data_IF_698160112614
#
_entry.id   IF_698160112614
#
_cell.length_a   1.000
_cell.length_b   1.000
_cell.length_c   1.000
_cell.angle_alpha   90.00
_cell.angle_beta   90.00
_cell.angle_gamma   90.00
#
_symmetry.space_group_name_H-M   'P 1'
#
loop_
_entity.id
_entity.type
_entity.pdbx_description
1 polymer ?
#
# COMPACT_ATOMS: atom_id res chain seq x y z
N UNK A 1 -9.58 -17.96 -8.00
CA UNK A 1 -8.35 -18.27 -8.53
C UNK A 1 -7.14 -17.58 -9.10
N UNK A 2 -6.31 -17.47 -8.14
CA UNK A 2 -5.25 -16.19 -9.15
C UNK A 2 -3.97 -17.77 -9.37
N UNK A 3 -2.97 -16.88 -10.59
CA UNK A 3 -2.41 -18.13 -10.64
C UNK A 3 -0.76 -16.99 -11.64
N UNK A 4 0.35 -17.36 -10.94
CA UNK A 4 1.28 -16.06 -11.18
C UNK A 4 2.14 -17.19 -12.06
N UNK A 5 2.36 -16.58 -13.15
CA UNK A 5 3.62 -16.83 -14.46
C UNK A 5 4.46 -15.85 -14.34
N UNK A 6 6.09 -16.87 -14.22
CA UNK A 6 7.02 -15.86 -14.33
C UNK A 6 7.11 -15.68 -16.20
N UNK A 7 8.67 -14.48 -15.77
CA UNK A 7 8.73 -14.12 -17.21
C UNK A 7 9.22 -15.25 -18.54
N UNK A 8 9.14 -16.39 -18.57
CA UNK A 8 9.16 -17.51 -19.21
C UNK A 8 7.68 -18.06 -19.63
N UNK A 9 6.36 -17.94 -19.34
CA UNK A 9 5.89 -18.23 -19.05
C UNK A 9 5.20 -19.67 -18.25
N UNK A 10 6.36 -19.71 -17.41
CA UNK A 10 6.27 -20.74 -16.63
C UNK A 10 5.11 -20.71 -15.35
N UNK A 11 4.01 -21.38 -14.68
CA UNK A 11 3.52 -21.16 -13.57
C UNK A 11 4.06 -21.47 -12.32
N UNK A 12 4.99 -20.26 -11.39
CA UNK A 12 5.41 -20.84 -10.14
C UNK A 12 4.53 -20.58 -9.31
N UNK A 13 3.49 -19.86 -9.35
CA UNK A 13 2.28 -20.56 -7.87
C UNK A 13 0.77 -20.06 -8.09
N UNK A 14 0.20 -20.64 -7.35
CA UNK A 14 -1.43 -19.88 -7.58
C UNK A 14 -1.99 -20.35 -6.51
N UNK A 15 -3.36 -19.39 -6.00
CA UNK A 15 -4.28 -19.24 -5.07
C UNK A 15 -5.45 -19.26 -5.22
N UNK A 16 -6.07 -19.57 -4.29
CA UNK A 16 -7.15 -19.19 -4.01
C UNK A 16 -8.04 -18.12 -2.90
N UNK A 17 -8.87 -17.56 -3.41
CA UNK A 17 -9.38 -16.25 -2.47
C UNK A 17 -10.30 -15.40 -3.29
N UNK A 18 -10.16 -14.00 -2.72
CA UNK A 18 -11.19 -13.19 -2.85
C UNK A 18 -10.89 -12.38 -3.56
N UNK A 19 -11.86 -11.59 -4.24
CA UNK A 19 -10.76 -9.94 -4.96
C UNK A 19 -12.12 -9.13 -4.40
N UNK A 20 -11.61 -8.14 -4.32
CA UNK A 20 -12.25 -7.08 -3.78
C UNK A 20 -12.27 -6.07 -4.54
N UNK A 21 -12.94 -4.59 -4.71
CA UNK A 21 -12.84 -3.39 -5.25
C UNK A 21 -11.74 -2.46 -4.66
N UNK A 22 -10.49 -2.35 -5.43
CA UNK A 22 -9.77 -1.39 -4.95
C UNK A 22 -9.96 -0.03 -5.52
N UNK A 23 -9.83 1.23 -4.78
CA UNK A 23 -10.02 2.51 -5.14
C UNK A 23 -11.40 3.01 -5.10
N UNK A 24 -11.82 4.47 -5.41
CA UNK A 24 -13.02 4.87 -5.46
C UNK A 24 -13.48 5.41 -6.64
N UNK A 25 -12.88 6.43 -7.00
CA UNK A 25 -13.32 7.15 -8.45
C UNK A 25 -12.67 6.52 -9.65
N UNK A 26 -11.72 5.58 -9.01
CA UNK A 26 -10.74 5.13 -10.69
C UNK A 26 -11.37 3.98 -11.10
N UNK A 27 -12.56 3.39 -10.39
CA UNK A 27 -13.32 2.48 -10.35
C UNK A 27 -14.65 2.79 -11.68
N UNK A 28 -14.71 4.31 -12.00
CA UNK A 28 -15.68 4.98 -13.37
C UNK A 28 -14.56 4.28 -14.85
N UNK A 29 -13.80 4.21 -14.27
CA UNK A 29 -12.54 3.83 -15.90
C UNK A 29 -13.13 2.05 -16.41
N UNK A 30 -12.75 2.04 -17.09
CA UNK A 30 -13.13 0.57 -17.91
C UNK A 30 -11.62 -0.47 -17.24
N UNK A 31 -10.77 -0.09 -17.03
CA UNK A 31 -9.52 -0.79 -16.25
C UNK A 31 -9.55 -0.76 -15.16
N UNK A 32 -9.66 -1.42 -14.10
CA UNK A 32 -10.62 -1.64 -12.65
C UNK A 32 -9.29 -2.04 -12.01
N UNK A 33 -8.91 -2.04 -11.14
CA UNK A 33 -8.44 -2.07 -9.51
C UNK A 33 -9.08 -3.18 -8.83
N UNK A 34 -8.14 -3.91 -8.26
CA UNK A 34 -8.69 -4.84 -7.25
C UNK A 34 -7.86 -5.40 -6.25
N UNK A 35 -7.50 -5.73 -4.58
CA UNK A 35 -7.35 -6.56 -4.17
C UNK A 35 -7.24 -7.61 -4.22
N UNK A 36 -6.44 -8.74 -4.37
CA UNK A 36 -6.84 -10.09 -4.03
C UNK A 36 -6.52 -10.54 -2.18
N UNK A 37 -6.96 -10.78 -2.01
CA UNK A 37 -6.86 -11.81 -1.04
C UNK A 37 -6.66 -13.36 -0.46
N UNK A 38 -5.79 -13.95 0.00
CA UNK A 38 -5.42 -15.36 -0.22
C UNK A 38 -7.03 -15.80 1.26
N UNK A 39 -7.58 -17.31 0.44
CA UNK A 39 -8.36 -17.63 1.97
C UNK A 39 -8.04 -19.06 1.94
N UNK A 40 -7.63 -19.46 3.25
CA UNK A 40 -7.00 -20.99 3.39
C UNK A 40 -8.49 -22.05 2.92
N UNK A 41 -9.40 -21.45 3.30
CA UNK A 41 -10.80 -21.96 3.47
C UNK A 41 -11.33 -21.99 2.28
N UNK A 42 -11.00 -21.40 0.87
CA UNK A 42 -10.77 -21.59 -0.45
C UNK A 42 -10.24 -22.41 -0.77
N UNK A 43 -9.56 -22.91 -0.39
CA UNK A 43 -8.23 -23.93 -0.86
C UNK A 43 -7.12 -23.72 0.36
N UNK A 44 -6.41 -24.77 -0.36
CA UNK A 44 -4.93 -25.01 0.49
C UNK A 44 -4.01 -24.12 0.74
N UNK A 45 -3.98 -22.74 0.05
CA UNK A 45 -3.42 -21.88 0.18
C UNK A 45 -3.85 -20.53 0.75
N UNK A 46 -3.08 -20.41 1.65
CA UNK A 46 -3.09 -19.14 2.70
C UNK A 46 -2.53 -17.64 2.26
N UNK A 47 -1.90 -18.23 1.02
CA UNK A 47 -1.05 -16.94 0.86
C UNK A 47 -0.40 -17.18 -0.84
N UNK A 48 0.13 -16.18 -1.31
CA UNK A 48 1.04 -16.52 -2.77
C UNK A 48 2.55 -16.47 -1.82
N UNK A 49 3.26 -17.31 -2.46
CA UNK A 49 4.37 -17.99 -1.89
C UNK A 49 5.35 -17.60 -2.84
N UNK A 50 5.56 -16.47 -3.47
CA UNK A 50 6.24 -15.87 -4.36
C UNK A 50 7.73 -14.80 -4.58
N UNK A 51 8.76 -14.74 -4.50
CA UNK A 51 9.50 -12.99 -4.73
C UNK A 51 8.71 -12.55 -6.05
N UNK A 52 7.11 -12.00 -5.27
CA UNK A 52 6.69 -10.85 -6.51
C UNK A 52 7.12 -9.40 -7.19
N UNK A 53 8.12 -8.99 -5.99
CA UNK A 53 8.65 -7.43 -5.87
C UNK A 53 9.79 -7.66 -6.00
N UNK A 54 10.89 -7.23 -6.59
CA UNK A 54 12.14 -6.97 -7.15
C UNK A 54 12.97 -6.20 -5.39
N UNK A 55 12.33 -5.47 -5.16
CA UNK A 55 12.60 -4.27 -4.30
C UNK A 55 12.09 -4.91 -2.86
N UNK A 56 11.79 -5.87 -2.86
CA UNK A 56 11.51 -6.63 -1.38
C UNK A 56 11.99 -7.73 -1.34
N UNK A 57 12.33 -8.51 -0.60
CA UNK A 57 12.67 -9.75 0.21
C UNK A 57 11.49 -10.92 0.49
N UNK A 58 10.30 -9.86 0.54
CA UNK A 58 9.14 -10.45 0.67
C UNK A 58 8.78 -11.94 -0.54
N UNK A 59 8.68 -13.10 0.42
CA UNK A 59 8.23 -14.05 -0.40
C UNK A 59 6.65 -14.83 -0.05
N UNK A 60 6.18 -13.90 0.95
CA UNK A 60 4.66 -14.38 1.29
C UNK A 60 3.93 -13.51 1.59
N UNK A 61 2.25 -13.50 0.42
CA UNK A 61 1.50 -12.51 0.50
C UNK A 61 0.26 -12.95 0.46
N UNK A 62 -0.50 -13.00 1.68
CA UNK A 62 -1.96 -13.13 2.05
C UNK A 62 -2.39 -12.13 0.88
N UNK A 63 -1.74 -10.92 0.84
CA UNK A 63 -2.80 -10.09 0.44
C UNK A 63 -1.74 -8.96 -0.94
N UNK A 64 -2.82 -9.10 -2.39
CA UNK A 64 -1.84 -7.64 -2.97
C UNK A 64 -3.09 -6.97 -4.08
N UNK A 65 -2.49 -5.95 -4.44
CA UNK A 65 -3.28 -5.62 -4.92
C UNK A 65 -2.72 -5.28 -6.29
N UNK A 66 -3.57 -5.20 -7.14
CA UNK A 66 -3.87 -5.27 -8.91
C UNK A 66 -4.13 -4.24 -9.24
N UNK A 67 -3.29 -3.21 -9.67
CA UNK A 67 -3.60 -2.19 -9.68
C UNK A 67 -3.39 -1.48 -11.29
N UNK A 68 -4.60 -0.59 -11.75
CA UNK A 68 -4.66 0.01 -13.42
C UNK A 68 -4.28 1.11 -13.59
N UNK A 69 -3.41 1.69 -12.19
CA UNK A 69 -2.58 3.20 -12.06
C UNK A 69 -3.65 4.72 -11.70
N UNK A 70 -4.66 3.99 -11.28
CA UNK A 70 -6.23 5.09 -10.79
C UNK A 70 -6.14 6.06 -12.06
N UNK A 71 -6.08 7.15 -11.49
CA UNK A 71 -6.72 8.32 -12.07
C UNK A 71 -5.21 8.58 -13.74
N UNK A 72 -4.26 7.90 -13.13
CA UNK A 72 -2.96 7.86 -14.29
C UNK A 72 -3.52 6.90 -15.34
N UNK A 73 -4.72 6.26 -15.61
CA UNK A 73 -5.58 5.01 -16.25
C UNK A 73 -5.43 5.93 -18.02
N UNK A 74 -5.21 4.59 -19.04
CA UNK A 74 -4.79 5.45 -20.46
C UNK A 74 -6.50 5.51 -20.95
N UNK A 75 -7.62 5.29 -20.40
CA UNK A 75 -8.49 5.87 -20.17
C UNK A 75 -9.26 6.77 -20.34
N UNK A 76 -8.74 7.37 -18.88
CA UNK A 76 -9.19 8.69 -17.86
C UNK A 76 -9.29 9.75 -18.58
N UNK A 77 -7.60 10.00 -18.81
CA UNK A 77 -7.28 11.41 -19.07
C UNK A 77 -5.64 11.32 -20.22
N UNK A 78 -6.14 12.26 -21.18
CA UNK A 78 -5.26 12.31 -22.56
C UNK A 78 -3.92 12.16 -22.67
N UNK A 79 -3.68 13.04 -21.33
CA UNK A 79 -1.60 12.80 -20.53
C UNK A 79 -1.71 11.64 -19.82
N UNK A 80 -1.84 10.71 -19.99
CA UNK A 80 -1.80 9.51 -18.22
C UNK A 80 -0.90 9.01 -18.75
N UNK A 81 0.35 8.46 -17.93
CA UNK A 81 1.53 7.70 -18.91
C UNK A 81 1.61 6.45 -18.04
N UNK A 82 0.57 5.98 -17.15
CA UNK A 82 -0.09 4.75 -16.75
C UNK A 82 1.25 4.31 -15.98
N UNK A 83 2.40 5.08 -15.26
CA UNK A 83 3.27 4.28 -14.53
C UNK A 83 3.55 5.69 -12.98
N UNK A 84 2.84 7.24 -13.30
CA UNK A 84 3.55 8.44 -12.08
C UNK A 84 3.74 7.59 -11.06
N UNK A 85 2.07 6.85 -10.59
CA UNK A 85 2.21 6.16 -8.89
C UNK A 85 3.38 5.35 -8.40
N UNK A 86 3.54 4.76 -9.66
CA UNK A 86 4.79 3.63 -9.47
C UNK A 86 5.92 4.18 -9.71
N UNK A 87 6.27 5.01 -10.33
CA UNK A 87 7.49 6.10 -10.17
C UNK A 87 7.89 6.68 -8.71
N UNK A 88 7.31 7.10 -8.22
CA UNK A 88 6.98 7.85 -7.38
C UNK A 88 7.25 7.22 -5.90
N UNK A 89 6.91 5.88 -5.88
CA UNK A 89 6.68 5.19 -4.80
C UNK A 89 8.42 4.37 -4.65
N UNK A 90 9.01 4.06 -6.23
CA UNK A 90 10.28 3.51 -6.88
C UNK A 90 11.39 4.74 -6.54
N UNK A 91 11.19 5.91 -6.50
CA UNK A 91 12.00 7.17 -6.72
C UNK A 91 12.19 7.13 -5.07
N UNK A 92 10.81 6.72 -4.09
CA UNK A 92 11.57 7.19 -2.88
C UNK A 92 12.10 5.72 -1.85
N UNK A 93 11.45 4.62 -2.85
CA UNK A 93 12.84 3.95 -1.97
C UNK A 93 14.08 3.74 -2.88
N UNK A 94 14.12 4.23 -3.63
CA UNK A 94 16.02 3.95 -4.70
C UNK A 94 16.29 4.77 -3.52
N UNK A 95 15.58 6.08 -3.19
CA UNK A 95 16.59 7.04 -2.36
C UNK A 95 16.75 6.91 -0.46
N UNK A 96 16.01 5.96 -0.78
CA UNK A 96 15.67 5.35 0.82
C UNK A 96 14.98 6.21 1.99
N UNK A 97 13.76 7.22 1.42
CA UNK A 97 12.95 7.55 2.40
C UNK A 97 12.48 7.42 3.39
N UNK A 98 12.45 7.57 4.60
CA UNK A 98 11.61 6.57 5.43
C UNK A 98 10.49 7.15 6.12
N UNK A 99 9.93 5.97 4.59
CA UNK A 99 8.37 6.12 4.24
C UNK A 99 7.73 4.48 3.92
N UNK A 100 6.89 4.34 4.10
CA UNK A 100 6.13 3.11 3.68
C UNK A 100 5.80 3.38 2.12
N UNK A 101 6.92 3.29 1.51
CA UNK A 101 6.55 2.81 0.05
C UNK A 101 6.09 1.21 -0.47
N UNK A 102 4.99 1.54 -1.43
CA UNK A 102 4.10 0.72 -2.29
C UNK A 102 5.15 -0.22 -2.82
N UNK A 103 6.28 -0.91 -2.71
CA UNK A 103 6.63 -1.50 -4.07
C UNK A 103 5.97 -2.17 -4.79
N UNK A 104 6.47 -2.14 -6.45
CA UNK A 104 5.11 -2.76 -6.84
C UNK A 104 6.00 -2.87 -8.37
N UNK A 105 5.80 -4.06 -9.24
CA UNK A 105 6.56 -4.40 -10.43
C UNK A 105 5.12 -4.80 -11.52
N UNK A 106 5.48 -4.75 -12.48
CA UNK A 106 4.61 -4.34 -14.04
C UNK A 106 4.15 -6.10 -14.25
N UNK A 107 2.33 -5.95 -14.41
CA UNK A 107 2.56 -7.44 -14.75
C UNK A 107 1.17 -7.63 -15.64
N UNK A 108 1.42 -8.68 -16.76
CA UNK A 108 0.32 -8.68 -17.77
C UNK A 108 -0.84 -9.40 -16.99
N UNK A 109 -2.48 -8.99 -17.18
CA UNK A 109 -3.42 -9.49 -16.42
C UNK A 109 -4.11 -10.21 -17.42
N UNK A 110 -4.56 -11.66 -17.31
CA UNK A 110 -5.24 -12.31 -18.00
C UNK A 110 -6.65 -12.64 -17.15
N UNK A 111 -7.69 -12.40 -17.45
CA UNK A 111 -8.69 -12.96 -16.77
C UNK A 111 -9.67 -14.25 -17.46
N UNK A 112 -9.62 -15.56 -16.99
CA UNK A 112 -10.37 -16.34 -17.77
C UNK A 112 -9.63 -16.84 -18.89
N UNK A 113 -8.70 -16.64 -19.28
CA UNK A 113 -7.33 -16.58 -20.24
C UNK A 113 -7.82 -15.50 -21.36
N UNK A 114 -8.43 -14.57 -20.98
CA UNK A 114 -8.90 -13.21 -21.98
C UNK A 114 -7.63 -11.96 -21.15
N UNK A 115 -6.82 -11.63 -22.49
CA UNK A 115 -5.82 -10.65 -22.27
C UNK A 115 -6.61 -9.25 -21.69
N UNK A 116 -6.61 -9.01 -20.44
CA UNK A 116 -7.16 -7.80 -19.73
C UNK A 116 -6.81 -6.47 -19.67
N UNK A 117 -5.57 -6.79 -19.75
CA UNK A 117 -4.35 -5.43 -19.34
C UNK A 117 -2.97 -5.64 -18.78
N UNK A 118 -2.47 -4.09 -18.68
CA UNK A 118 -1.10 -4.06 -18.10
C UNK A 118 -1.41 -3.65 -16.97
N UNK A 119 -0.67 -4.59 -15.56
CA UNK A 119 -1.28 -4.03 -14.18
C UNK A 119 0.33 -3.69 -13.71
N UNK A 120 0.00 -3.19 -12.42
CA UNK A 120 1.07 -3.37 -11.34
C UNK A 120 0.89 -4.01 -10.49
N UNK A 121 1.36 -5.40 -9.84
CA UNK A 121 0.82 -6.15 -8.51
C UNK A 121 1.71 -5.26 -7.25
N UNK A 122 1.07 -4.92 -6.29
CA UNK A 122 1.82 -4.21 -5.17
C UNK A 122 1.59 -4.73 -3.82
N UNK A 123 2.61 -4.16 -3.02
CA UNK A 123 2.15 -4.51 -1.47
C UNK A 123 0.87 -3.48 -1.17
N UNK A 124 0.15 -3.90 0.03
CA UNK A 124 -0.50 -3.26 0.87
C UNK A 124 -0.24 -2.89 2.10
N UNK A 125 0.13 -1.48 2.01
CA UNK A 125 0.79 -1.11 2.86
C UNK A 125 -0.07 -1.20 4.44
N UNK A 126 -1.28 -1.03 4.16
CA UNK A 126 -2.85 -1.13 5.51
C UNK A 126 -2.85 -1.89 5.89
N UNK A 127 -1.86 -3.14 5.45
CA UNK A 127 -2.17 -4.31 6.04
C UNK A 127 -1.03 -4.65 7.16
N UNK A 128 -1.69 -5.72 8.34
CA UNK A 128 -1.08 -6.05 9.05
C UNK A 128 0.10 -6.74 8.92
N UNK A 129 0.47 -7.58 8.03
CA UNK A 129 1.39 -8.46 7.22
C UNK A 129 2.28 -8.11 6.83
N UNK A 130 2.04 -6.63 6.24
CA UNK A 130 2.69 -5.52 6.24
C UNK A 130 3.69 -5.05 7.03
N UNK A 131 3.67 -5.13 8.32
CA UNK A 131 3.85 -4.59 9.25
C UNK A 131 4.72 -5.37 10.00
N UNK A 132 3.97 -6.42 10.46
CA UNK A 132 4.40 -7.66 10.72
C UNK A 132 6.16 -7.91 10.03
N UNK A 133 6.33 -8.19 8.72
CA UNK A 133 7.42 -8.56 8.09
C UNK A 133 8.35 -7.31 7.97
N UNK A 134 8.36 -5.68 7.81
CA UNK A 134 9.06 -5.03 7.89
C UNK A 134 9.78 -4.24 9.56
N UNK A 135 8.79 -4.11 10.03
CA UNK A 135 8.87 -3.77 11.88
C UNK A 135 8.87 -4.86 12.39
N UNK A 136 8.88 -6.10 12.21
CA UNK A 136 8.68 -6.88 13.35
C UNK A 136 7.85 -6.83 14.33
N UNK A 137 6.33 -6.51 14.20
CA UNK A 137 5.13 -5.85 15.06
C UNK A 137 4.31 -7.74 14.77
N UNK A 138 3.62 -7.26 16.61
CA UNK A 138 2.36 -8.37 16.27
C UNK A 138 1.23 -7.81 15.55
N UNK A 139 1.25 -8.44 14.31
CA UNK A 139 0.06 -8.32 13.32
C UNK A 139 -1.28 -8.11 14.20
N UNK A 140 -1.61 -8.43 15.20
CA UNK A 140 -2.84 -8.46 15.91
C UNK A 140 -2.98 -7.97 16.94
N UNK A 141 -2.22 -7.04 17.39
CA UNK A 141 -1.34 -5.79 18.04
C UNK A 141 -0.65 -4.32 17.72
N UNK A 142 -1.95 -4.08 16.73
CA UNK A 142 -1.04 -3.01 15.86
C UNK A 142 -1.90 -1.52 15.77
N UNK A 143 -1.66 -0.41 16.07
CA UNK A 143 -2.99 0.76 15.52
C UNK A 143 -2.21 1.21 14.11
N UNK A 144 -3.04 1.62 13.32
CA UNK A 144 -3.06 1.91 12.15
C UNK A 144 -4.17 2.84 11.85
N UNK A 145 -4.15 4.25 11.45
CA UNK A 145 -4.51 5.69 11.11
C UNK A 145 -4.92 5.87 10.01
N UNK A 146 -5.54 5.84 9.38
CA UNK A 146 -5.56 6.29 8.07
C UNK A 146 -6.60 8.08 7.94
N UNK A 147 -6.29 8.43 6.87
CA UNK A 147 -6.67 9.88 6.90
C UNK A 147 -7.14 9.87 5.43
N UNK A 148 -8.20 9.76 4.54
CA UNK A 148 -9.20 10.42 3.33
C UNK A 148 -10.36 10.91 3.89
N UNK A 149 -10.36 12.21 3.44
CA UNK A 149 -11.24 13.21 3.81
C UNK A 149 -11.97 12.91 4.79
N UNK A 150 -12.08 11.69 5.85
CA UNK A 150 -12.10 11.21 6.83
C UNK A 150 -10.96 10.40 7.74
N UNK A 151 -10.94 10.75 9.21
CA UNK A 151 -9.56 9.62 9.70
C UNK A 151 -10.81 8.72 10.37
N UNK A 152 -9.92 7.41 10.50
CA UNK A 152 -10.42 6.29 11.00
C UNK A 152 -9.14 5.48 11.29
N UNK A 153 -9.59 4.31 11.87
CA UNK A 153 -8.22 3.23 12.38
C UNK A 153 -8.79 2.09 11.44
N UNK A 154 -7.73 1.72 10.70
CA UNK A 154 -7.78 0.59 9.96
C UNK A 154 -7.99 -0.88 11.14
N UNK A 155 -6.20 -0.32 12.00
CA UNK A 155 -6.53 -1.51 13.22
C UNK A 155 -6.22 -0.53 14.46
N UNK A 156 -6.36 -1.17 15.68
CA UNK A 156 -6.57 -0.48 17.02
C UNK A 156 -7.73 0.15 17.64
N UNK A 157 -9.06 0.05 16.70
CA UNK A 157 -10.06 0.52 16.73
C UNK A 157 -10.03 2.17 17.56
N UNK A 158 -10.83 2.33 18.61
CA UNK A 158 -11.14 3.71 19.12
C UNK A 158 -9.86 4.19 20.17
N UNK A 159 -9.02 3.16 20.43
CA UNK A 159 -7.32 3.80 20.89
C UNK A 159 -6.86 4.26 20.35
N UNK A 160 -6.60 3.77 18.77
CA UNK A 160 -5.55 4.53 17.82
C UNK A 160 -5.81 5.58 17.26
N UNK A 161 -7.47 5.57 17.41
CA UNK A 161 -8.30 7.03 17.10
C UNK A 161 -7.77 8.05 18.05
N UNK A 162 -8.11 8.11 19.83
CA UNK A 162 -7.17 8.74 20.72
C UNK A 162 -6.11 8.59 20.79
N UNK A 163 -5.02 8.21 20.28
CA UNK A 163 -3.97 8.85 20.53
C UNK A 163 -3.51 9.36 19.19
N UNK A 164 -3.75 9.15 18.27
CA UNK A 164 -3.75 9.96 17.14
C UNK A 164 -4.58 11.58 17.74
N UNK A 165 -5.42 11.68 17.99
CA UNK A 165 -6.31 12.94 18.10
C UNK A 165 -5.61 13.47 19.62
N UNK A 166 -4.54 12.64 20.61
CA UNK A 166 -4.05 13.42 21.76
C UNK A 166 -3.07 14.10 20.87
N UNK A 167 -2.03 13.07 20.42
CA UNK A 167 -0.94 14.31 18.94
C UNK A 167 -1.01 15.19 18.33
N UNK A 168 -2.11 15.37 17.61
CA UNK A 168 -2.75 16.18 16.56
C UNK A 168 -3.39 17.72 17.86
N UNK A 169 -4.34 17.33 18.69
CA UNK A 169 -4.70 18.19 19.70
C UNK A 169 -3.60 18.99 20.34
N UNK A 170 -2.98 18.16 20.86
CA UNK A 170 -1.38 18.60 21.28
C UNK A 170 -0.72 19.48 20.38
N UNK A 171 -0.19 19.49 19.05
CA UNK A 171 0.06 20.68 18.29
C UNK A 171 -0.25 21.38 17.36
N UNK A 172 -1.85 21.39 17.57
CA UNK A 172 -2.27 22.50 16.92
C UNK A 172 -2.76 23.76 18.36
N UNK A 173 -2.08 23.06 19.21
CA UNK A 173 -2.93 23.95 20.72
C UNK A 173 -1.84 24.32 21.42
N UNK A 174 -0.47 24.23 21.28
CA UNK A 174 0.60 24.64 21.74
C UNK A 174 1.67 24.97 20.26
N UNK A 175 2.36 26.30 20.74
CA UNK A 175 3.43 26.45 20.44
C UNK A 175 4.47 25.76 19.97
N UNK A 176 4.69 25.60 18.64
CA UNK A 176 5.32 24.51 17.95
C UNK A 176 6.93 24.95 17.80
N UNK A 177 7.09 26.88 18.49
CA UNK A 177 8.42 27.46 18.63
C UNK A 177 9.16 27.24 20.02
N UNK A 178 8.39 26.94 21.11
CA UNK A 178 8.92 26.64 21.92
C UNK A 178 9.34 25.08 22.58
N UNK A 179 10.93 25.04 22.31
CA UNK A 179 11.34 24.18 22.41
C UNK A 179 10.68 22.65 22.96
N UNK A 180 10.29 22.54 24.04
CA UNK A 180 9.59 21.84 24.93
C UNK A 180 8.51 21.18 24.52
N UNK A 181 7.53 22.20 23.93
CA UNK A 181 6.03 21.33 22.75
C UNK A 181 7.10 20.80 21.53
N UNK A 182 7.74 21.42 21.06
CA UNK A 182 8.38 20.10 20.12
C UNK A 182 8.48 19.06 20.51
N UNK A 183 9.58 18.83 21.34
CA UNK A 183 10.33 17.66 21.69
C UNK A 183 9.19 16.83 22.07
N UNK A 184 7.97 17.08 22.72
CA UNK A 184 6.95 15.93 23.37
C UNK A 184 6.05 15.75 21.66
N UNK A 185 5.72 16.38 20.69
CA UNK A 185 5.42 16.27 19.90
C UNK A 185 6.29 15.02 19.02
N UNK A 186 7.17 15.47 19.27
CA UNK A 186 8.95 14.96 17.98
C UNK A 186 9.17 13.79 19.22
N UNK A 187 8.96 13.04 20.30
CA UNK A 187 8.71 11.84 20.81
C UNK A 187 8.01 11.28 20.76
N UNK A 188 6.90 11.13 20.21
CA UNK A 188 5.56 10.80 19.56
C UNK A 188 5.69 9.86 18.18
N UNK A 189 6.32 10.97 17.28
CA UNK A 189 5.95 10.89 15.81
C UNK A 189 7.66 10.57 15.52
N UNK A 190 7.83 9.68 13.97
CA UNK A 190 9.13 10.26 13.56
C UNK A 190 8.80 10.86 12.49
N UNK A 191 9.70 11.87 13.08
CA UNK A 191 9.57 13.16 12.48
C UNK A 191 10.42 13.32 11.37
N UNK A 192 11.59 11.75 10.49
CA UNK A 192 12.04 12.17 9.07
C UNK A 192 11.52 11.55 8.47
N UNK A 193 10.43 10.54 8.76
CA UNK A 193 9.06 10.31 8.06
C UNK A 193 8.45 11.50 7.77
N UNK A 194 8.11 12.48 8.66
CA UNK A 194 7.19 13.41 8.73
C UNK A 194 7.71 14.17 7.16
N UNK A 195 9.01 14.72 7.39
CA UNK A 195 9.92 15.42 6.72
C UNK A 195 10.18 14.69 5.25
N UNK A 196 10.35 13.62 4.97
CA UNK A 196 10.03 12.76 3.70
C UNK A 196 9.05 12.84 3.20
N UNK A 197 7.69 12.52 4.02
CA UNK A 197 6.71 13.11 3.18
C UNK A 197 6.37 14.28 2.89
N UNK A 198 6.53 15.17 3.43
CA UNK A 198 6.57 16.80 2.99
C UNK A 198 7.53 16.79 1.77
N UNK A 199 8.52 16.06 1.49
CA UNK A 199 9.77 15.92 0.59
C UNK A 199 9.44 15.60 -0.72
N UNK A 200 8.68 14.71 -0.69
CA UNK A 200 8.90 13.91 -1.93
C UNK A 200 7.20 14.29 -2.40
N UNK A 201 6.27 14.71 -1.12
CA UNK A 201 5.15 15.60 -2.27
C UNK A 201 4.99 16.76 -2.68
N UNK A 202 5.96 17.50 -2.37
CA UNK A 202 6.48 19.19 -2.64
C UNK A 202 7.38 18.87 -4.07
N UNK A 203 7.87 18.05 -4.61
CA UNK A 203 9.07 17.44 -5.93
C UNK A 203 8.06 16.92 -6.46
N UNK A 204 6.13 16.06 -6.24
CA UNK A 204 5.74 15.76 -7.50
C UNK A 204 4.46 16.87 -7.49
#
# INVERSE_FOLDING_TARGET
TIEYFDSNGIRTDFGYGEYNKHGQDSWAFPQRSFDYIARDEMGYHDAIHEKLLTLSDREEFQRIIIRASGDDNYSGIDSSAHMRDMFIHKLANKNNLNLDMRRAERVVAYVNGLFWGVYSIREKVSDSDYTKFYYDQDKYNIQYVMNWGNTWAQYGGDEAISDWNAITNYAENNNMSIQSNYDHVASEIDVTSLVDYILINSFV
#
